data_IF_093248757040
#
_entry.id   IF_093248757040
#
_cell.length_a   1.000
_cell.length_b   1.000
_cell.length_c   1.000
_cell.angle_alpha   90.00
_cell.angle_beta   90.00
_cell.angle_gamma   90.00
#
_symmetry.space_group_name_H-M   'P 1'
#
loop_
_entity.id
_entity.type
_entity.pdbx_description
1 polymer ?
#
# COMPACT_ATOMS: atom_id res chain seq x y z
N UNK A 1 17.22 -15.88 17.99
CA UNK A 1 15.96 -15.24 18.85
C UNK A 1 14.30 -15.95 18.91
N UNK A 2 13.56 -15.30 19.82
CA UNK A 2 12.36 -15.71 19.63
C UNK A 2 11.70 -14.71 18.99
N UNK A 3 11.12 -14.55 17.64
CA UNK A 3 10.08 -14.38 17.03
C UNK A 3 9.16 -13.93 17.62
N UNK A 4 8.09 -14.98 17.82
CA UNK A 4 6.82 -14.69 18.41
C UNK A 4 6.68 -16.26 19.60
N UNK A 5 5.54 -15.38 20.06
CA UNK A 5 5.57 -16.22 21.28
C UNK A 5 3.71 -16.23 21.64
N UNK A 6 3.21 -17.65 21.43
CA UNK A 6 1.19 -17.24 21.98
C UNK A 6 1.29 -18.70 22.89
N UNK A 7 -0.05 -17.80 23.51
CA UNK A 7 -0.64 -19.28 24.34
C UNK A 7 -1.83 -19.46 23.41
N UNK A 8 -2.46 -20.84 23.44
CA UNK A 8 -3.10 -21.94 22.94
C UNK A 8 -4.69 -20.98 22.74
N UNK A 9 -4.88 -20.97 23.82
CA UNK A 9 -6.54 -20.66 24.61
C UNK A 9 -6.21 -19.09 24.55
N UNK A 10 -5.15 -18.32 24.59
CA UNK A 10 -5.47 -16.91 24.44
C UNK A 10 -6.78 -16.34 23.16
N UNK A 11 -7.64 -15.79 23.81
CA UNK A 11 -8.47 -14.96 22.76
C UNK A 11 -8.52 -14.07 21.70
N UNK A 12 -6.61 -13.46 21.58
CA UNK A 12 -6.72 -12.87 20.62
C UNK A 12 -5.11 -12.76 19.92
N UNK A 13 -4.96 -14.36 20.00
CA UNK A 13 -3.38 -14.88 19.95
C UNK A 13 -3.45 -15.59 18.51
N UNK A 14 -4.74 -16.06 17.92
CA UNK A 14 -5.28 -16.80 16.60
C UNK A 14 -6.81 -16.10 16.19
N UNK A 15 -6.59 -16.17 14.44
CA UNK A 15 -8.15 -15.92 14.07
C UNK A 15 -7.97 -17.34 12.71
N UNK A 16 -9.06 -17.85 12.61
CA UNK A 16 -9.97 -18.16 13.79
C UNK A 16 -9.05 -18.62 15.02
N UNK A 17 -10.29 -18.02 16.43
CA UNK A 17 -9.32 -18.83 17.66
C UNK A 17 -9.94 -20.13 17.60
N UNK A 18 -8.91 -20.57 18.54
CA UNK A 18 -8.73 -22.26 18.89
C UNK A 18 -10.22 -22.40 19.56
N UNK A 19 -10.36 -21.62 20.72
CA UNK A 19 -11.78 -21.79 21.20
C UNK A 19 -12.86 -21.04 20.65
N UNK A 20 -13.84 -21.52 21.46
CA UNK A 20 -15.32 -20.88 20.46
C UNK A 20 -15.24 -19.69 22.08
N UNK A 21 -15.80 -18.78 21.81
CA UNK A 21 -16.76 -17.74 22.40
C UNK A 21 -17.55 -18.51 23.45
N UNK A 22 -17.71 -17.94 24.76
CA UNK A 22 -19.03 -18.05 25.37
C UNK A 22 -19.91 -17.10 25.01
N UNK A 23 -19.55 -16.05 24.33
CA UNK A 23 -21.27 -15.19 24.59
C UNK A 23 -20.50 -14.64 22.76
N UNK A 24 -21.88 -14.85 21.73
CA UNK A 24 -21.70 -14.63 20.89
C UNK A 24 -23.46 -13.57 20.16
N UNK A 25 -22.40 -12.75 19.54
CA UNK A 25 -23.86 -12.13 18.61
C UNK A 25 -24.95 -12.66 18.08
N UNK A 26 -26.28 -12.42 19.02
CA UNK A 26 -27.69 -12.75 18.69
C UNK A 26 -27.88 -12.89 16.70
N UNK A 27 -28.05 -13.80 16.07
CA UNK A 27 -27.73 -13.68 14.33
C UNK A 27 -29.64 -13.30 14.47
N UNK A 28 -30.24 -13.56 15.04
CA UNK A 28 -31.71 -12.99 14.85
C UNK A 28 -31.71 -11.55 15.50
N UNK A 29 -31.41 -11.25 16.19
CA UNK A 29 -31.00 -10.01 16.77
C UNK A 29 -31.07 -8.85 15.47
N UNK A 30 -31.97 -7.99 15.31
CA UNK A 30 -31.65 -6.41 14.10
C UNK A 30 -31.74 -5.46 14.67
N UNK A 31 -31.21 -4.41 14.52
CA UNK A 31 -31.41 -2.86 14.37
C UNK A 31 -32.53 -2.49 14.40
N UNK A 32 -33.11 -2.30 15.73
CA UNK A 32 -34.44 -1.17 15.84
C UNK A 32 -34.30 0.24 14.90
N UNK A 33 -35.31 0.37 14.42
CA UNK A 33 -35.51 1.09 13.24
C UNK A 33 -35.85 2.90 13.41
N UNK A 34 -35.48 3.10 14.90
CA UNK A 34 -35.65 4.28 15.91
C UNK A 34 -34.13 4.06 16.55
N UNK A 35 -32.85 3.30 16.15
CA UNK A 35 -31.92 3.31 16.68
C UNK A 35 -30.98 4.26 15.54
N UNK A 36 -30.76 5.27 16.27
CA UNK A 36 -29.98 6.35 15.55
C UNK A 36 -28.41 6.35 15.50
N UNK A 37 -27.58 5.97 14.60
CA UNK A 37 -25.66 5.72 14.34
C UNK A 37 -25.21 6.62 13.71
N UNK A 38 -25.56 7.81 13.46
CA UNK A 38 -25.47 9.10 13.12
C UNK A 38 -24.65 10.12 14.38
N UNK A 39 -23.96 9.80 14.63
CA UNK A 39 -22.96 10.99 15.69
C UNK A 39 -23.41 12.15 15.38
N UNK A 40 -23.22 12.50 13.79
CA UNK A 40 -23.50 14.46 13.64
C UNK A 40 -24.41 13.98 12.69
N UNK A 41 -25.02 15.39 12.55
CA UNK A 41 -25.87 15.66 11.33
C UNK A 41 -25.81 16.88 10.38
N UNK A 42 -26.30 17.25 9.81
CA UNK A 42 -26.45 18.28 9.01
C UNK A 42 -27.24 19.15 9.75
N UNK A 43 -26.85 20.75 10.21
CA UNK A 43 -27.55 21.48 10.80
C UNK A 43 -28.81 22.02 9.66
N UNK A 44 -29.95 21.78 9.49
CA UNK A 44 -31.02 22.03 8.93
C UNK A 44 -31.17 23.54 8.76
N UNK A 45 -31.25 23.90 10.38
CA UNK A 45 -31.55 25.43 10.68
C UNK A 45 -30.22 26.23 10.07
N UNK A 46 -29.21 26.06 9.31
CA UNK A 46 -27.96 26.88 9.26
C UNK A 46 -28.74 27.27 7.60
N UNK A 47 -28.22 28.65 8.22
CA UNK A 47 -28.28 29.41 6.58
C UNK A 47 -27.11 30.06 6.03
N UNK A 48 -26.97 30.00 4.34
CA UNK A 48 -26.04 29.97 3.77
C UNK A 48 -25.75 31.90 3.92
N UNK A 49 -24.16 32.07 4.65
CA UNK A 49 -23.92 32.93 5.04
C UNK A 49 -24.16 34.67 3.11
N UNK A 50 -24.36 35.55 3.50
CA UNK A 50 -24.92 36.70 2.63
C UNK A 50 -23.75 36.51 1.56
N UNK A 51 -21.95 36.76 2.41
CA UNK A 51 -21.11 37.13 1.90
C UNK A 51 -20.34 35.95 1.37
N UNK A 52 -20.94 34.95 1.41
CA UNK A 52 -20.75 33.42 0.52
C UNK A 52 -20.94 33.42 -1.19
N UNK A 53 -19.96 33.79 -1.76
CA UNK A 53 -20.01 34.21 -2.97
C UNK A 53 -19.93 32.59 -4.13
N UNK A 54 -20.65 32.04 -4.18
CA UNK A 54 -20.19 30.08 -4.89
C UNK A 54 -19.89 30.64 -6.43
N UNK A 55 -20.35 31.74 -7.09
CA UNK A 55 -19.82 31.98 -8.50
C UNK A 55 -18.07 32.39 -8.79
N UNK A 56 -17.76 32.94 -7.76
CA UNK A 56 -16.04 33.18 -7.82
C UNK A 56 -15.04 31.93 -8.48
N UNK A 57 -14.77 32.34 -9.21
CA UNK A 57 -13.25 31.11 -9.72
C UNK A 57 -12.36 30.09 -8.79
N UNK A 58 -11.90 29.37 -9.16
CA UNK A 58 -11.02 28.89 -8.10
C UNK A 58 -9.75 29.65 -8.12
N UNK A 59 -9.35 30.10 -9.59
CA UNK A 59 -8.12 30.53 -10.11
C UNK A 59 -8.62 31.43 -10.69
N UNK A 60 -8.00 32.90 -10.52
CA UNK A 60 -8.24 33.70 -11.43
C UNK A 60 -7.09 34.06 -12.14
N UNK A 61 -6.95 35.27 -12.98
CA UNK A 61 -5.72 35.47 -13.91
C UNK A 61 -5.17 36.71 -12.88
N UNK A 62 -3.20 36.24 -12.94
CA UNK A 62 -2.82 37.17 -12.41
C UNK A 62 -2.60 38.75 -12.81
N UNK A 63 -3.06 39.58 -12.22
CA UNK A 63 -3.64 40.67 -13.27
C UNK A 63 -2.13 41.74 -12.41
N UNK A 64 -1.50 41.08 -12.00
CA UNK A 64 -0.39 41.95 -11.34
C UNK A 64 1.23 40.96 -12.13
N UNK A 65 0.99 39.82 -13.28
CA UNK A 65 1.97 39.08 -13.74
C UNK A 65 1.97 39.92 -15.32
N UNK A 66 3.40 40.58 -15.52
CA UNK A 66 3.83 40.97 -17.16
C UNK A 66 4.20 39.90 -17.81
N UNK A 67 3.74 39.57 -19.13
CA UNK A 67 4.64 38.87 -19.67
C UNK A 67 6.10 39.13 -20.12
N UNK A 68 7.04 38.16 -19.79
CA UNK A 68 8.29 38.08 -20.09
C UNK A 68 8.70 38.86 -21.82
N UNK A 69 10.14 39.72 -21.52
CA UNK A 69 10.55 40.62 -22.82
C UNK A 69 11.11 39.33 -23.83
N UNK A 70 10.90 38.29 -23.30
CA UNK A 70 12.06 37.24 -24.04
C UNK A 70 11.03 36.08 -24.49
N UNK A 71 9.56 36.67 -24.10
CA UNK A 71 8.90 34.93 -24.65
C UNK A 71 8.86 34.99 -25.89
N UNK A 72 8.41 33.78 -26.67
CA UNK A 72 8.57 33.53 -28.00
C UNK A 72 7.40 33.16 -28.77
N UNK A 73 6.46 34.06 -29.00
CA UNK A 73 4.99 34.18 -29.21
C UNK A 73 5.31 33.44 -30.59
N UNK A 74 6.31 33.00 -31.43
CA UNK A 74 5.88 32.80 -33.14
C UNK A 74 6.21 31.28 -32.76
N UNK A 75 7.06 30.81 -31.93
CA UNK A 75 7.49 29.82 -32.00
C UNK A 75 6.32 28.58 -31.14
N UNK A 76 6.29 27.29 -31.29
CA UNK A 76 5.22 26.22 -31.08
C UNK A 76 5.56 25.45 -29.35
N UNK A 77 4.80 25.82 -28.84
CA UNK A 77 5.16 24.93 -27.93
C UNK A 77 5.55 23.63 -27.83
N UNK A 78 4.80 23.28 -29.33
CA UNK A 78 5.60 21.35 -29.36
C UNK A 78 5.75 21.34 -30.69
N UNK A 79 6.88 20.55 -30.69
CA UNK A 79 7.78 20.58 -32.25
C UNK A 79 7.42 19.00 -32.65
N UNK A 80 7.80 17.99 -33.52
CA UNK A 80 7.99 16.75 -33.86
C UNK A 80 9.25 16.29 -33.43
N UNK A 81 8.85 15.53 -32.63
CA UNK A 81 10.85 14.96 -32.42
C UNK A 81 11.64 14.85 -33.91
N UNK A 82 12.82 15.47 -33.83
CA UNK A 82 13.47 15.62 -35.09
C UNK A 82 14.76 14.54 -34.94
N UNK A 83 14.75 13.74 -34.30
CA UNK A 83 15.62 12.53 -33.61
C UNK A 83 15.16 10.87 -33.55
N UNK A 84 13.61 11.07 -33.42
CA UNK A 84 12.90 9.78 -33.57
C UNK A 84 12.76 9.42 -35.59
N UNK A 85 13.22 8.02 -35.29
CA UNK A 85 13.37 7.37 -36.74
C UNK A 85 11.78 6.36 -36.84
N UNK A 86 11.23 6.42 -37.65
CA UNK A 86 10.47 5.38 -38.03
C UNK A 86 10.59 3.82 -37.59
N UNK A 87 9.67 3.01 -36.93
CA UNK A 87 10.45 1.52 -36.36
C UNK A 87 10.14 0.85 -37.68
N UNK A 88 11.28 -0.20 -37.63
CA UNK A 88 11.63 -1.09 -38.55
C UNK A 88 10.39 -2.42 -38.54
N UNK A 89 9.44 -2.07 -38.08
CA UNK A 89 8.08 -2.83 -38.03
C UNK A 89 6.91 -2.44 -38.28
N UNK A 90 7.07 -1.28 -38.77
CA UNK A 90 6.21 0.10 -39.14
C UNK A 90 5.72 -0.46 -40.42
N UNK A 91 4.32 -0.49 -40.58
CA UNK A 91 4.08 -0.78 -42.02
C UNK A 91 2.52 0.30 -42.38
N UNK A 92 3.42 1.21 -43.00
CA UNK A 92 2.45 2.32 -43.81
C UNK A 92 0.88 2.01 -43.86
N UNK A 93 0.99 1.03 -44.73
CA UNK A 93 -0.40 0.10 -45.90
C UNK A 93 -1.44 -0.41 -44.87
N UNK A 94 -0.95 -0.83 -43.45
CA UNK A 94 -1.77 -1.33 -42.24
C UNK A 94 -1.65 -0.81 -41.43
N UNK A 95 -0.54 0.24 -41.16
CA UNK A 95 -0.42 1.14 -39.60
C UNK A 95 -0.80 2.94 -40.42
N UNK A 96 -0.61 3.47 -41.54
CA UNK A 96 -1.09 4.33 -42.03
C UNK A 96 0.47 5.10 -41.94
N UNK A 97 0.44 6.47 -41.97
CA UNK A 97 1.77 6.87 -42.35
C UNK A 97 2.36 7.37 -41.43
N UNK A 98 3.64 7.32 -40.70
CA UNK A 98 4.64 7.26 -39.47
C UNK A 98 4.50 8.68 -39.57
N UNK A 99 4.14 9.36 -37.84
CA UNK A 99 4.19 10.43 -37.57
C UNK A 99 5.11 10.63 -36.20
N UNK A 100 6.36 11.18 -36.36
CA UNK A 100 7.15 11.53 -35.40
C UNK A 100 6.08 12.20 -34.22
N UNK A 101 6.41 11.36 -32.73
CA UNK A 101 6.17 12.14 -31.75
C UNK A 101 6.30 13.51 -31.40
N UNK A 102 5.19 14.20 -30.94
CA UNK A 102 5.63 15.81 -29.94
C UNK A 102 6.08 15.84 -28.91
N UNK A 103 7.34 16.92 -29.11
CA UNK A 103 8.17 16.78 -27.81
C UNK A 103 7.87 18.07 -27.66
N UNK A 104 8.29 18.74 -26.14
CA UNK A 104 8.53 20.04 -25.64
C UNK A 104 9.72 20.66 -26.74
N UNK A 105 9.29 21.63 -27.23
CA UNK A 105 10.15 22.53 -28.01
C UNK A 105 11.43 23.34 -26.38
N UNK A 106 12.45 22.25 -27.47
CA UNK A 106 13.64 23.04 -26.08
C UNK A 106 13.96 24.30 -26.27
N UNK A 107 13.98 24.92 -27.25
CA UNK A 107 13.65 26.59 -27.26
C UNK A 107 12.99 27.32 -26.02
N UNK A 108 12.06 27.02 -25.71
CA UNK A 108 10.51 27.11 -24.56
C UNK A 108 11.02 26.89 -23.15
N UNK A 109 11.98 26.30 -22.66
CA UNK A 109 12.45 25.62 -21.49
C UNK A 109 13.04 26.95 -20.80
N UNK A 110 13.32 27.87 -21.67
CA UNK A 110 13.98 29.08 -20.82
C UNK A 110 13.60 30.62 -20.98
N UNK A 111 12.51 30.68 -21.92
CA UNK A 111 11.70 32.09 -21.74
C UNK A 111 10.30 31.53 -22.12
N UNK A 112 10.31 30.47 -22.33
CA UNK A 112 8.44 30.41 -22.92
C UNK A 112 8.24 30.66 -23.95
N UNK A 113 7.01 29.79 -24.68
CA UNK A 113 6.74 30.16 -26.24
C UNK A 113 5.08 29.64 -26.48
N UNK A 114 4.82 30.17 -27.71
CA UNK A 114 2.98 30.49 -28.41
C UNK A 114 2.77 31.49 -27.11
N UNK A 115 1.34 31.63 -27.59
CA UNK A 115 0.47 32.77 -27.13
C UNK A 115 0.84 32.51 -25.49
N UNK A 116 0.90 33.92 -25.07
CA UNK A 116 1.56 34.30 -23.43
C UNK A 116 -0.20 34.27 -22.92
N UNK A 117 0.09 33.29 -21.97
CA UNK A 117 -1.57 33.91 -20.65
C UNK A 117 -1.09 33.78 -19.31
N UNK A 118 -1.84 34.76 -19.04
CA UNK A 118 -1.28 34.98 -17.78
C UNK A 118 -1.45 34.03 -16.86
N UNK A 119 -0.74 33.82 -15.52
CA UNK A 119 -0.65 32.67 -14.87
C UNK A 119 -1.91 32.85 -14.00
N UNK A 120 -2.34 31.51 -13.94
CA UNK A 120 -3.63 31.29 -13.07
C UNK A 120 -3.40 31.99 -11.61
N UNK A 121 -3.68 32.30 -10.41
CA UNK A 121 -3.52 32.53 -9.07
C UNK A 121 -4.54 32.01 -8.75
N UNK A 122 -4.81 31.67 -7.42
CA UNK A 122 -5.67 31.21 -6.53
C UNK A 122 -6.65 32.56 -5.66
N UNK A 123 -7.45 32.05 -6.30
CA UNK A 123 -8.84 33.60 -5.84
C UNK A 123 -9.00 33.41 -3.91
N UNK A 124 -8.95 34.92 -3.27
CA UNK A 124 -8.60 34.73 -1.97
C UNK A 124 -10.15 34.89 -1.42
N UNK A 125 -11.00 35.10 -2.66
CA UNK A 125 -12.65 34.89 -2.37
C UNK A 125 -13.14 34.02 -2.88
N UNK A 126 -13.03 32.61 -3.38
CA UNK A 126 -13.40 31.53 -3.98
C UNK A 126 -13.38 30.93 -2.16
N UNK A 127 -14.58 30.67 -2.32
CA UNK A 127 -15.25 29.55 -1.04
C UNK A 127 -15.90 28.19 -1.40
N UNK A 128 -16.46 28.04 -2.86
CA UNK A 128 -16.62 27.26 -3.17
C UNK A 128 -17.87 26.79 -2.91
N UNK A 129 -18.86 25.66 -2.82
CA UNK A 129 -20.37 25.60 -2.36
C UNK A 129 -20.32 25.68 -0.95
N UNK A 130 -21.47 26.65 -0.79
CA UNK A 130 -21.76 26.24 0.46
C UNK A 130 -22.60 24.97 1.27
N UNK A 131 -21.99 24.48 2.34
CA UNK A 131 -22.69 23.01 3.04
C UNK A 131 -23.09 23.51 4.48
N UNK A 132 -23.93 23.10 5.39
CA UNK A 132 -24.40 23.48 6.41
C UNK A 132 -23.50 22.46 7.44
N UNK A 133 -23.06 23.11 8.23
CA UNK A 133 -22.07 22.62 9.14
C UNK A 133 -22.93 21.30 9.95
N UNK A 134 -21.89 20.33 10.07
CA UNK A 134 -22.38 19.45 10.91
C UNK A 134 -22.16 19.24 12.74
N UNK A 135 -23.77 19.34 13.03
CA UNK A 135 -24.13 19.42 14.41
C UNK A 135 -24.34 17.93 14.69
N UNK A 136 -23.54 18.12 16.64
CA UNK A 136 -24.31 16.98 16.98
C UNK A 136 -25.81 16.06 17.02
N UNK A 137 -26.16 14.77 16.90
CA UNK A 137 -27.22 14.36 16.61
C UNK A 137 -28.01 14.23 18.35
N UNK A 138 -28.12 14.78 18.68
CA UNK A 138 -29.65 14.47 19.91
C UNK A 138 -29.76 13.28 20.15
N UNK A 139 -30.17 12.53 19.05
CA UNK A 139 -30.87 11.24 18.74
C UNK A 139 -30.06 10.25 19.27
N UNK A 140 -28.58 10.77 18.74
CA UNK A 140 -27.26 9.05 18.34
C UNK A 140 -27.47 8.33 19.81
N UNK A 141 -27.71 7.43 19.25
CA UNK A 141 -28.19 5.83 20.60
C UNK A 141 -26.50 5.13 20.41
N UNK A 142 -25.63 5.54 19.78
CA UNK A 142 -24.28 4.44 19.31
C UNK A 142 -24.01 3.81 18.69
N UNK A 143 -23.33 3.28 18.33
CA UNK A 143 -22.87 2.29 16.98
C UNK A 143 -23.88 0.83 17.45
N UNK A 144 -24.77 0.63 16.99
CA UNK A 144 -25.61 -0.72 17.01
C UNK A 144 -24.69 -1.99 17.11
N UNK A 145 -24.74 -2.80 18.04
CA UNK A 145 -24.60 -4.17 18.40
C UNK A 145 -25.60 -5.37 18.68
N UNK A 146 -25.77 -6.09 17.87
CA UNK A 146 -26.50 -7.48 18.50
C UNK A 146 -26.22 -7.31 19.78
N UNK A 147 -27.13 -7.71 20.76
CA UNK A 147 -27.39 -8.42 21.95
C UNK A 147 -26.45 -10.20 22.46
N UNK A 148 -25.61 -10.04 23.49
CA UNK A 148 -24.91 -11.08 23.19
C UNK A 148 -25.94 -12.17 23.37
N UNK A 149 -25.82 -13.60 23.24
CA UNK A 149 -26.44 -14.47 23.85
C UNK A 149 -25.09 -15.73 24.05
N UNK A 150 -25.74 -16.49 24.64
CA UNK A 150 -24.64 -17.53 25.00
C UNK A 150 -24.44 -18.80 23.95
N UNK A 151 -23.11 -18.80 23.61
CA UNK A 151 -23.14 -19.18 22.91
C UNK A 151 -23.41 -21.67 22.70
N UNK A 152 -24.09 -21.84 22.74
CA UNK A 152 -24.49 -23.19 22.84
C UNK A 152 -23.32 -24.55 22.40
N UNK A 153 -22.56 -24.20 21.23
CA UNK A 153 -20.93 -24.74 20.96
C UNK A 153 -19.79 -24.55 21.98
N UNK A 154 -20.16 -23.46 22.81
CA UNK A 154 -19.03 -23.26 23.74
C UNK A 154 -19.22 -23.66 25.00
N UNK A 155 -17.43 -24.82 24.53
CA UNK A 155 -17.18 -25.37 25.65
C UNK A 155 -15.96 -25.19 26.53
N UNK A 156 -15.79 -24.94 27.76
CA UNK A 156 -14.71 -24.35 28.58
C UNK A 156 -13.39 -25.81 28.05
N UNK A 157 -13.05 -25.35 27.53
CA UNK A 157 -11.41 -26.34 27.63
C UNK A 157 -10.02 -25.74 28.50
N UNK A 158 -9.17 -26.74 29.25
CA UNK A 158 -8.42 -26.22 30.05
C UNK A 158 -7.15 -26.70 29.56
N UNK A 159 -7.10 -28.27 28.72
CA UNK A 159 -6.11 -28.54 28.21
C UNK A 159 -6.21 -28.87 27.30
N UNK A 160 -5.56 -29.18 25.92
CA UNK A 160 -5.58 -29.46 24.48
C UNK A 160 -4.88 -30.66 24.88
N UNK A 161 -5.78 -31.79 24.55
CA UNK A 161 -5.22 -32.97 23.82
C UNK A 161 -4.91 -33.38 22.67
N UNK A 162 -3.79 -33.84 22.28
CA UNK A 162 -3.41 -33.92 21.19
C UNK A 162 -3.25 -35.08 20.30
N UNK A 163 -3.51 -35.63 18.95
CA UNK A 163 -3.39 -36.80 18.30
C UNK A 163 -1.70 -36.90 18.55
N UNK A 164 -1.36 -38.47 18.40
CA UNK A 164 -0.04 -38.77 18.17
C UNK A 164 0.44 -38.39 16.78
N UNK A 165 1.41 -38.08 16.48
CA UNK A 165 2.40 -37.58 15.26
C UNK A 165 2.63 -38.98 15.00
N UNK A 166 2.07 -39.36 13.78
CA UNK A 166 2.80 -40.42 13.14
C UNK A 166 3.55 -40.47 12.20
N UNK A 167 3.84 -38.90 11.63
CA UNK A 167 5.45 -38.95 10.08
C UNK A 167 4.42 -37.33 10.23
N UNK A 168 6.36 -37.03 9.55
CA UNK A 168 5.90 -35.52 8.69
C UNK A 168 5.82 -35.45 7.13
N UNK A 169 5.44 -34.71 6.89
CA UNK A 169 5.21 -34.34 5.56
C UNK A 169 5.35 -32.92 5.20
N UNK A 170 6.30 -32.45 3.82
CA UNK A 170 6.22 -30.91 3.36
C UNK A 170 5.54 -30.99 1.72
N UNK A 171 5.02 -30.48 2.41
CA UNK A 171 3.93 -29.86 1.35
C UNK A 171 4.23 -28.65 0.58
N UNK A 172 4.56 -28.24 -0.30
CA UNK A 172 4.73 -26.50 -1.06
C UNK A 172 4.17 -26.51 -2.15
N UNK A 173 3.73 -25.17 -2.40
CA UNK A 173 3.61 -24.92 -4.11
C UNK A 173 4.91 -23.60 -4.07
N UNK A 174 5.46 -23.80 -5.00
CA UNK A 174 6.73 -23.23 -5.53
C UNK A 174 7.09 -23.12 -7.30
N UNK A 175 7.09 -21.74 -7.12
CA UNK A 175 7.80 -21.59 -8.68
C UNK A 175 9.00 -21.64 -9.13
N UNK A 176 9.58 -21.74 -7.80
CA UNK A 176 11.63 -22.22 -7.91
C UNK A 176 11.77 -23.37 -7.91
N UNK A 177 12.77 -24.17 -8.86
CA UNK A 177 13.02 -25.28 -8.47
C UNK A 177 13.89 -25.88 -7.80
N UNK A 178 14.45 -24.65 -7.08
CA UNK A 178 16.11 -24.73 -6.52
C UNK A 178 16.01 -24.38 -4.57
N UNK A 179 14.38 -25.15 -4.64
CA UNK A 179 14.15 -25.17 -2.88
C UNK A 179 14.82 -26.69 -1.80
N UNK A 180 15.45 -26.45 -1.20
CA UNK A 180 15.98 -27.61 -0.52
C UNK A 180 16.13 -27.45 1.48
N UNK A 181 15.14 -28.52 1.77
CA UNK A 181 14.98 -28.42 3.45
C UNK A 181 16.16 -29.25 3.95
N UNK A 182 16.96 -29.26 4.84
CA UNK A 182 17.60 -30.15 5.98
C UNK A 182 17.30 -29.67 7.16
N UNK A 183 18.13 -30.40 7.74
CA UNK A 183 18.04 -30.36 9.75
C UNK A 183 16.65 -30.00 10.47
N UNK A 184 15.34 -31.03 10.18
CA UNK A 184 14.77 -31.43 10.24
C UNK A 184 14.39 -32.37 11.60
N UNK A 185 14.31 -31.58 13.04
CA UNK A 185 14.20 -32.07 14.50
C UNK A 185 13.08 -31.99 15.03
N UNK A 186 11.91 -33.32 15.21
CA UNK A 186 11.25 -33.00 16.34
C UNK A 186 11.61 -33.89 17.58
N UNK A 187 11.48 -33.26 18.87
CA UNK A 187 11.94 -33.18 20.36
C UNK A 187 10.92 -32.34 21.03
N UNK A 188 10.75 -33.65 22.00
CA UNK A 188 9.90 -32.85 23.40
C UNK A 188 11.27 -31.87 24.53
N UNK A 189 12.09 -31.97 24.02
CA UNK A 189 13.47 -31.22 24.50
C UNK A 189 14.25 -30.02 24.39
N UNK A 190 14.12 -29.28 24.75
CA UNK A 190 14.27 -27.50 24.71
C UNK A 190 15.97 -27.78 24.40
N UNK A 191 16.85 -28.45 24.89
CA UNK A 191 18.02 -28.98 25.50
C UNK A 191 18.87 -29.49 24.20
N UNK A 192 17.64 -30.32 23.52
CA UNK A 192 18.25 -31.08 22.55
C UNK A 192 18.22 -30.13 21.05
N UNK A 193 16.87 -29.46 21.16
CA UNK A 193 16.89 -28.55 19.85
C UNK A 193 17.78 -27.21 20.08
N UNK A 194 18.04 -26.49 21.17
CA UNK A 194 19.46 -25.77 21.47
C UNK A 194 20.83 -26.05 20.73
N UNK A 195 21.22 -27.77 21.28
CA UNK A 195 21.71 -28.48 20.77
C UNK A 195 22.16 -28.41 19.10
N UNK A 196 20.95 -29.32 18.67
CA UNK A 196 21.22 -29.66 17.37
C UNK A 196 20.89 -28.14 16.12
N UNK A 197 20.88 -26.87 17.06
CA UNK A 197 20.76 -25.72 16.34
C UNK A 197 22.03 -25.37 16.62
N UNK A 198 22.48 -24.94 17.42
CA UNK A 198 23.70 -24.31 17.67
C UNK A 198 25.17 -25.16 16.99
N UNK A 199 25.55 -26.66 16.95
CA UNK A 199 26.07 -27.24 16.41
C UNK A 199 25.67 -27.54 15.18
N UNK A 200 24.60 -28.35 14.99
CA UNK A 200 24.16 -28.19 13.31
C UNK A 200 24.32 -26.66 12.45
N UNK A 201 22.76 -26.10 12.48
CA UNK A 201 22.71 -24.91 11.96
C UNK A 201 23.60 -23.42 11.71
N UNK A 202 23.69 -23.42 12.84
CA UNK A 202 24.61 -22.20 12.94
C UNK A 202 26.07 -22.62 12.56
N UNK A 203 26.35 -23.62 12.99
CA UNK A 203 27.96 -24.14 11.98
C UNK A 203 27.99 -24.11 10.63
N UNK A 204 26.66 -24.46 10.20
CA UNK A 204 26.81 -24.81 8.74
C UNK A 204 26.87 -23.20 8.05
N UNK A 205 25.59 -22.83 8.66
CA UNK A 205 25.31 -21.64 8.25
C UNK A 205 26.15 -20.44 7.97
N UNK A 206 27.29 -20.55 9.12
CA UNK A 206 28.62 -19.47 9.50
C UNK A 206 29.92 -20.08 8.39
N UNK A 207 29.74 -21.45 7.90
CA UNK A 207 30.54 -21.72 6.67
C UNK A 207 29.94 -21.33 5.21
N UNK A 208 28.42 -21.34 5.35
CA UNK A 208 28.41 -21.17 4.09
C UNK A 208 28.16 -19.17 3.99
N UNK A 209 28.19 -18.89 4.37
CA UNK A 209 28.21 -17.34 4.69
C UNK A 209 29.84 -17.06 4.08
N UNK A 210 30.72 -17.60 5.08
CA UNK A 210 32.03 -17.31 4.59
C UNK A 210 32.74 -17.59 3.14
N UNK A 211 31.96 -18.47 2.73
CA UNK A 211 32.47 -18.83 1.37
C UNK A 211 31.72 -18.18 0.46
N UNK A 212 30.41 -17.95 0.83
CA UNK A 212 29.98 -16.96 0.43
C UNK A 212 30.43 -15.62 -0.19
N UNK A 213 30.83 -14.96 0.97
CA UNK A 213 32.00 -13.95 1.21
C UNK A 213 33.00 -13.82 0.33
N UNK A 214 33.61 -15.12 0.31
CA UNK A 214 35.14 -15.44 -0.54
C UNK A 214 34.77 -15.74 -1.87
N UNK A 215 33.71 -16.12 -2.15
CA UNK A 215 33.47 -16.21 -3.84
C UNK A 215 32.98 -15.00 -4.48
N UNK A 216 32.67 -14.00 -3.70
CA UNK A 216 32.07 -12.69 -4.06
C UNK A 216 33.69 -11.73 -4.45
N UNK A 217 34.87 -12.27 -3.35
CA UNK A 217 35.88 -11.54 -3.52
C UNK A 217 36.67 -11.47 -4.88
N UNK A 218 36.99 -10.72 -5.47
CA UNK A 218 37.60 -10.59 -7.01
C UNK A 218 38.88 -11.34 -6.92
N UNK A 219 38.99 -12.76 -7.45
CA UNK A 219 40.08 -13.36 -7.48
C UNK A 219 41.04 -12.55 -8.09
N UNK A 220 42.35 -12.20 -7.15
CA UNK A 220 43.85 -11.60 -7.62
C UNK A 220 44.29 -12.44 -8.79
N UNK A 221 44.46 -11.72 -9.43
CA UNK A 221 45.43 -12.22 -10.99
C UNK A 221 46.65 -12.63 -10.47
N UNK A 222 47.71 -13.27 -10.82
CA UNK A 222 48.92 -13.89 -10.18
C UNK A 222 49.66 -12.66 -10.87
N UNK A 223 50.07 -11.41 -10.02
CA UNK A 223 51.24 -10.71 -10.85
C UNK A 223 52.03 -10.85 -11.67
N UNK A 224 52.10 -10.54 -12.81
CA UNK A 224 53.28 -11.03 -14.27
C UNK A 224 54.84 -10.54 -13.78
N UNK A 225 55.10 -10.23 -12.53
CA UNK A 225 56.34 -10.18 -12.10
C UNK A 225 56.98 -11.20 -11.81
N UNK A 226 56.88 -12.76 -11.69
CA UNK A 226 57.60 -14.29 -11.81
C UNK A 226 57.53 -14.43 -13.18
N UNK A 227 58.34 -13.98 -13.90
CA UNK A 227 58.83 -14.61 -15.10
C UNK A 227 60.67 -14.48 -15.37
#
# INVERSE_FOLDING_TARGET
>A
SVSKVYALLDENAFTPRVQDVEFMDDPNDTMPSDWVTEKMIVDVNAKKPSDWDESEARMIEDQDAEKPEEWLDDEPLMIRAPEENKPEDWNDEEDGEWIPPMIRNPKCEKVGCGEWKRPLIRNKKFRGKWYPPEIENKDYKGEWKPRQIRNEQYRKIETIEWLDIAGVGIEVYAMDKALGFDNILISRSMKEADFVRDFGYKSKIHAEFFEMENAHKPKKQPSKDEL
#
